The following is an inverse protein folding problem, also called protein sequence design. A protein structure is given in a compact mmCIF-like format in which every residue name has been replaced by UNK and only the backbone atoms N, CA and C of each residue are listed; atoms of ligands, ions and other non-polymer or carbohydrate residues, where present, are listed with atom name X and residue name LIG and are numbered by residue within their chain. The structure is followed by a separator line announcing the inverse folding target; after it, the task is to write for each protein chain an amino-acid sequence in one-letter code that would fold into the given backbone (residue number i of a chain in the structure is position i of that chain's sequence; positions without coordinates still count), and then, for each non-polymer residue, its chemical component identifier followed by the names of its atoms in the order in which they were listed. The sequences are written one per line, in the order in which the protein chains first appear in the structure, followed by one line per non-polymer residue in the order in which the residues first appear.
data_IF_502166891238
#
_entry.id   IF_502166891238
#
_cell.length_a   1.000
_cell.length_b   1.000
_cell.length_c   1.000
_cell.angle_alpha   90.00
_cell.angle_beta   90.00
_cell.angle_gamma   90.00
#
_symmetry.space_group_name_H-M   'P 1'
#
loop_
_entity.id
_entity.type
_entity.pdbx_description
1 polymer ?
#
# COMPACT_ATOMS: atom_id res chain seq x y z
N UNK A 1 -0.39 20.88 -16.39
CA UNK A 1 0.04 19.70 -16.83
C UNK A 1 0.07 19.19 -15.00
N UNK A 2 -0.48 17.87 -14.93
CA UNK A 2 0.61 17.43 -13.92
C UNK A 2 1.49 16.30 -13.78
N UNK A 3 2.92 17.10 -14.54
CA UNK A 3 3.63 16.63 -15.14
C UNK A 3 4.65 15.84 -14.50
N UNK A 4 4.33 14.34 -14.91
CA UNK A 4 5.24 12.85 -14.52
C UNK A 4 6.00 12.66 -13.38
N UNK A 5 5.41 13.61 -12.03
CA UNK A 5 6.08 13.10 -10.92
C UNK A 5 6.82 11.72 -10.21
N UNK A 6 6.25 10.96 -11.31
CA UNK A 6 6.55 9.23 -11.17
C UNK A 6 8.19 9.32 -10.80
N UNK A 7 9.13 10.39 -11.30
CA UNK A 7 10.25 9.85 -11.20
C UNK A 7 11.00 11.01 -10.20
N UNK A 8 9.81 11.23 -9.79
CA UNK A 8 10.97 12.72 -8.69
C UNK A 8 10.81 11.97 -7.64
N UNK A 9 12.85 12.56 -7.06
CA UNK A 9 13.21 12.02 -6.42
C UNK A 9 13.66 12.66 -5.18
N UNK A 10 13.03 12.11 -3.49
CA UNK A 10 13.02 12.89 -2.26
C UNK A 10 14.27 11.93 -1.33
N UNK A 11 15.12 12.43 -0.76
CA UNK A 11 15.92 12.03 0.00
C UNK A 11 14.68 11.52 1.52
N UNK A 12 14.59 10.33 1.37
CA UNK A 12 14.39 9.31 2.96
C UNK A 12 15.21 9.39 4.14
N UNK A 13 14.61 10.38 4.91
CA UNK A 13 15.58 10.77 6.19
C UNK A 13 15.38 9.83 7.21
N UNK A 14 14.49 8.96 6.98
CA UNK A 14 13.57 7.62 7.91
C UNK A 14 15.03 6.42 7.81
N UNK A 15 15.77 6.55 6.85
CA UNK A 15 16.45 5.54 6.36
C UNK A 15 17.46 5.19 6.99
N UNK A 16 18.35 4.35 7.85
CA UNK A 16 19.93 4.49 8.13
C UNK A 16 20.43 3.66 7.46
N UNK A 17 21.90 4.41 6.82
CA UNK A 17 21.81 6.07 6.12
C UNK A 17 20.56 6.33 5.42
N UNK A 18 20.61 7.84 5.61
CA UNK A 18 19.68 8.28 4.62
C UNK A 18 19.32 7.74 3.29
N UNK A 19 18.53 7.61 2.69
CA UNK A 19 18.59 7.30 1.21
C UNK A 19 17.47 7.87 -0.22
N UNK A 20 17.94 8.36 -0.76
CA UNK A 20 16.90 8.45 -1.98
C UNK A 20 15.73 7.18 -2.48
N UNK A 21 14.40 8.44 -3.22
CA UNK A 21 13.80 7.53 -3.13
C UNK A 21 12.84 7.61 -4.28
N UNK A 22 12.31 7.39 -5.38
CA UNK A 22 11.53 7.96 -6.47
C UNK A 22 9.69 8.26 -6.07
N UNK A 23 9.34 9.17 -6.56
CA UNK A 23 7.69 8.61 -5.66
C UNK A 23 7.11 8.03 -6.70
N UNK A 24 7.17 7.29 -7.51
CA UNK A 24 6.49 5.76 -7.77
C UNK A 24 6.86 5.02 -7.18
N UNK A 25 8.47 4.33 -6.41
CA UNK A 25 8.43 3.45 -5.81
C UNK A 25 8.01 3.58 -4.29
N UNK A 26 7.80 4.86 -3.63
CA UNK A 26 7.18 5.07 -2.32
C UNK A 26 6.15 4.69 -2.76
N UNK A 27 5.40 5.08 -3.34
CA UNK A 27 3.45 4.53 -3.87
C UNK A 27 4.17 2.79 -4.26
N UNK A 28 4.74 2.56 -4.76
CA UNK A 28 4.72 0.89 -4.88
C UNK A 28 5.21 0.12 -4.13
N UNK A 29 5.84 0.59 -3.10
CA UNK A 29 6.33 0.25 -1.63
C UNK A 29 5.08 0.16 -0.91
N UNK A 30 4.29 1.64 -0.84
CA UNK A 30 2.96 1.93 0.30
C UNK A 30 1.76 0.31 -0.30
N UNK A 31 1.67 0.45 -1.29
CA UNK A 31 0.76 -0.53 -1.96
C UNK A 31 1.06 -1.91 -1.61
N UNK A 32 2.24 -2.31 -1.89
CA UNK A 32 2.83 -3.68 -1.63
C UNK A 32 2.96 -4.02 -0.45
N UNK A 33 3.18 -3.17 0.96
CA UNK A 33 3.40 -3.22 1.81
C UNK A 33 1.99 -3.26 2.68
N UNK A 34 0.78 -2.81 2.14
CA UNK A 34 -0.05 -2.33 2.69
C UNK A 34 -1.25 -4.24 1.92
N UNK A 35 -0.92 -4.84 1.16
CA UNK A 35 -1.20 -5.83 1.10
C UNK A 35 -0.62 -6.94 1.83
N UNK A 36 0.58 -7.32 1.96
CA UNK A 36 1.57 -8.06 2.78
C UNK A 36 1.11 -7.92 3.90
N UNK A 37 0.49 -6.85 5.06
CA UNK A 37 -0.30 -6.86 6.26
C UNK A 37 -1.43 -7.16 6.33
N UNK A 38 -2.33 -6.90 5.34
CA UNK A 38 -3.72 -6.97 4.72
C UNK A 38 -4.06 -8.90 4.66
N UNK A 39 -2.93 -9.58 4.27
CA UNK A 39 -2.68 -11.04 4.10
C UNK A 39 -2.86 -11.73 5.68
N UNK A 40 -1.86 -10.85 6.07
CA UNK A 40 -1.27 -11.30 7.41
C UNK A 40 -2.26 -11.23 8.06
N UNK A 41 -2.97 -10.08 8.83
CA UNK A 41 -4.45 -10.21 9.16
C UNK A 41 -6.00 -11.01 8.70
N UNK A 42 -5.91 -11.48 7.03
CA UNK A 42 -6.84 -12.18 6.88
C UNK A 42 -6.65 -13.11 7.47
N UNK A 43 -5.38 -14.17 7.60
CA UNK A 43 -4.90 -15.57 8.06
C UNK A 43 -5.26 -15.56 9.64
N UNK A 44 -4.71 -14.45 10.56
CA UNK A 44 -5.17 -14.38 11.70
C UNK A 44 -6.40 -14.41 12.28
N UNK A 45 -7.11 -13.61 11.47
CA UNK A 45 -8.88 -13.51 11.44
C UNK A 45 -9.19 -14.55 11.43
N UNK A 46 -9.23 -15.29 10.17
CA UNK A 46 -9.43 -16.63 9.84
C UNK A 46 -9.22 -17.63 11.15
N UNK A 47 -8.00 -17.71 11.78
CA UNK A 47 -7.70 -18.29 12.76
C UNK A 47 -7.86 -18.02 13.98
N UNK A 48 -9.20 -17.34 14.18
CA UNK A 48 -9.65 -16.58 15.50
C UNK A 48 -11.08 -17.03 15.07
N UNK A 49 -11.41 -17.61 14.05
CA UNK A 49 -13.17 -17.86 13.88
C UNK A 49 -13.91 -17.20 12.98
N UNK A 50 -13.29 -15.65 12.48
CA UNK A 50 -13.92 -14.95 11.97
C UNK A 50 -14.40 -15.26 10.28
N UNK A 51 -15.38 -15.95 10.15
CA UNK A 51 -15.49 -16.31 8.79
C UNK A 51 -16.45 -15.73 7.91
N UNK A 52 -16.50 -13.76 7.83
CA UNK A 52 -17.17 -13.14 7.14
C UNK A 52 -15.60 -11.95 6.91
N UNK A 53 -14.57 -12.71 6.22
CA UNK A 53 -13.18 -11.30 6.22
C UNK A 53 -13.85 -10.26 5.46
N UNK A 54 -13.09 -9.45 5.22
CA UNK A 54 -13.57 -8.03 4.58
C UNK A 54 -12.92 -7.88 3.28
N UNK A 55 -13.54 -7.50 2.53
CA UNK A 55 -13.45 -7.56 1.27
C UNK A 55 -12.61 -6.01 0.66
N UNK A 56 -11.48 -6.43 -0.07
CA UNK A 56 -10.65 -4.67 0.19
C UNK A 56 -9.80 -4.77 -1.21
N UNK A 57 -10.26 -5.49 -2.58
CA UNK A 57 -9.89 -4.93 -3.43
C UNK A 57 -10.33 -3.66 -4.21
N UNK A 58 -9.29 -3.05 -4.72
CA UNK A 58 -9.23 -1.28 -4.89
C UNK A 58 -10.39 -1.41 -6.28
N UNK A 59 -10.48 -2.38 -6.90
CA UNK A 59 -11.74 -1.99 -7.85
C UNK A 59 -13.07 -2.07 -6.90
N UNK A 60 -13.25 -2.75 -5.62
CA UNK A 60 -14.29 -2.70 -5.03
C UNK A 60 -14.62 -1.35 -4.03
N UNK A 61 -13.51 -0.67 -3.74
CA UNK A 61 -13.58 0.49 -3.18
C UNK A 61 -13.99 1.63 -4.05
N UNK A 62 -13.59 1.71 -5.59
CA UNK A 62 -13.52 2.19 -6.94
C UNK A 62 -15.40 2.59 -6.87
N UNK A 63 -15.91 1.44 -7.17
CA UNK A 63 -17.44 1.15 -7.68
C UNK A 63 -17.75 1.95 -6.32
N UNK A 64 -17.40 2.06 -5.30
CA UNK A 64 -18.35 2.52 -3.72
C UNK A 64 -18.27 3.74 -3.77
N UNK A 65 -17.61 4.81 -4.90
CA UNK A 65 -17.92 6.56 -4.73
C UNK A 65 -18.14 6.81 -5.75
N UNK A 66 -18.88 5.62 -6.86
CA UNK A 66 -20.12 6.07 -7.77
C UNK A 66 -21.52 5.67 -7.29
#
# INVERSE_FOLDING_TARGET
AAEQAWDEVGLDVLDDPPREKTFGTALAHIITHSMHHRAQLLYLLRLSGVESLPEGDVFSWENRVT
#
